data_IF_104010140373
#
_entry.id   IF_104010140373
#
_cell.length_a   1.000
_cell.length_b   1.000
_cell.length_c   1.000
_cell.angle_alpha   90.00
_cell.angle_beta   90.00
_cell.angle_gamma   90.00
#
_symmetry.space_group_name_H-M   'P 1'
#
loop_
_entity.id
_entity.type
_entity.pdbx_description
1 polymer ?
#
# COMPACT_ATOMS: atom_id res chain seq x y z
N UNK A 1 -30.42 -13.22 26.75
CA UNK A 1 -30.68 -14.19 25.49
C UNK A 1 -31.10 -13.61 24.44
N UNK A 2 -30.00 -13.03 23.13
CA UNK A 2 -30.49 -12.01 22.44
C UNK A 2 -30.17 -12.96 21.09
N UNK A 3 -30.51 -13.46 20.42
CA UNK A 3 -30.51 -14.11 18.96
C UNK A 3 -29.98 -13.45 17.95
N UNK A 4 -29.33 -13.19 17.29
CA UNK A 4 -28.51 -12.73 15.92
C UNK A 4 -29.08 -13.63 15.30
N UNK A 5 -29.78 -13.21 14.36
CA UNK A 5 -30.26 -13.73 12.77
C UNK A 5 -28.79 -13.38 12.17
N UNK A 6 -28.53 -15.04 11.50
CA UNK A 6 -27.52 -15.03 10.53
C UNK A 6 -28.32 -14.38 9.51
N UNK A 7 -27.67 -13.48 8.99
CA UNK A 7 -27.91 -12.90 7.32
C UNK A 7 -26.84 -13.41 6.50
N UNK A 8 -26.50 -14.32 5.73
CA UNK A 8 -25.93 -15.20 4.47
C UNK A 8 -26.78 -14.20 3.48
N UNK A 9 -25.48 -13.39 3.26
CA UNK A 9 -25.78 -12.42 1.44
C UNK A 9 -24.75 -12.71 1.11
N UNK A 10 -24.72 -13.19 -0.53
CA UNK A 10 -23.69 -13.83 -1.49
C UNK A 10 -23.17 -11.94 -1.80
N UNK A 11 -21.73 -11.99 -1.76
CA UNK A 11 -20.68 -11.49 -2.26
C UNK A 11 -20.59 -9.73 -1.85
N UNK A 12 -20.16 -9.86 -0.49
CA UNK A 12 -19.60 -8.79 -0.01
C UNK A 12 -17.94 -9.31 0.83
N UNK A 13 -17.24 -9.31 0.27
CA UNK A 13 -16.15 -9.66 1.56
C UNK A 13 -15.80 -8.07 2.18
N UNK A 14 -16.83 -8.64 3.85
CA UNK A 14 -16.32 -7.72 4.93
C UNK A 14 -15.13 -7.22 5.01
N UNK A 15 -14.77 -6.39 4.39
CA UNK A 15 -13.54 -5.18 5.00
C UNK A 15 -13.62 -5.26 6.71
N UNK A 16 -14.53 -5.61 6.95
CA UNK A 16 -14.53 -5.03 7.99
C UNK A 16 -14.38 -5.70 9.11
N UNK A 17 -13.36 -6.68 9.29
CA UNK A 17 -12.21 -7.51 10.15
C UNK A 17 -10.67 -6.86 10.11
N UNK A 18 -10.57 -6.11 9.39
CA UNK A 18 -9.06 -5.73 9.43
C UNK A 18 -9.19 -4.19 9.97
N UNK A 19 -9.44 -4.54 11.28
CA UNK A 19 -8.78 -3.50 12.46
C UNK A 19 -7.59 -3.79 12.48
N UNK A 20 -7.15 -3.03 11.38
CA UNK A 20 -5.62 -2.23 11.82
C UNK A 20 -5.93 -1.31 12.45
N UNK A 21 -5.68 -1.37 13.90
CA UNK A 21 -5.81 -0.46 15.13
C UNK A 21 -4.85 0.43 14.69
N UNK A 22 -4.71 1.63 13.61
CA UNK A 22 -4.27 2.81 13.51
C UNK A 22 -5.02 3.88 14.96
N UNK A 23 -3.81 3.23 15.80
CA UNK A 23 -3.48 4.26 16.58
C UNK A 23 -3.26 5.24 16.35
N UNK A 24 -4.01 6.60 15.97
CA UNK A 24 -3.15 7.99 14.90
C UNK A 24 -1.98 8.45 16.06
N UNK A 25 -1.09 8.27 15.89
CA UNK A 25 0.31 8.83 16.49
C UNK A 25 0.15 9.92 16.26
N UNK A 26 -0.53 11.20 16.96
CA UNK A 26 -0.47 12.69 17.00
C UNK A 26 1.12 12.47 16.90
N UNK A 27 1.60 13.13 15.43
CA UNK A 27 2.40 13.98 15.63
C UNK A 27 3.93 13.46 15.50
N UNK A 28 4.20 12.55 14.73
CA UNK A 28 5.36 12.47 13.64
C UNK A 28 4.99 12.65 12.42
N UNK A 29 5.54 13.82 11.66
CA UNK A 29 5.67 14.52 10.64
C UNK A 29 6.29 12.93 9.96
N UNK A 30 5.31 13.03 8.97
CA UNK A 30 6.01 11.97 7.70
C UNK A 30 6.71 11.99 7.20
N UNK A 31 8.38 11.90 7.55
CA UNK A 31 9.76 11.84 6.11
C UNK A 31 8.88 11.29 5.10
N UNK A 32 9.17 12.33 4.19
CA UNK A 32 9.07 11.41 2.72
C UNK A 32 9.99 10.37 2.67
N UNK A 33 9.44 9.29 2.09
CA UNK A 33 10.38 8.42 2.29
C UNK A 33 11.03 7.97 1.14
N UNK A 34 12.37 8.59 0.73
CA UNK A 34 13.53 8.33 -0.14
C UNK A 34 13.22 7.30 -0.64
N UNK A 35 13.38 7.53 -2.17
CA UNK A 35 12.55 6.49 -3.40
C UNK A 35 13.63 5.70 -3.90
N UNK A 36 15.04 5.54 -2.96
CA UNK A 36 16.02 4.48 -3.46
C UNK A 36 15.40 2.99 -2.55
N UNK A 37 14.60 3.04 -2.27
CA UNK A 37 14.37 1.39 -1.21
C UNK A 37 13.21 0.54 -2.21
N UNK A 38 12.69 1.09 -3.43
CA UNK A 38 11.27 0.74 -4.02
C UNK A 38 11.96 -0.45 -5.06
N UNK A 39 11.72 -1.35 -4.44
CA UNK A 39 11.93 -2.78 -5.47
C UNK A 39 11.00 -4.14 -5.46
N UNK A 40 11.15 -5.26 -6.09
CA UNK A 40 10.91 -6.14 -6.17
C UNK A 40 10.65 -7.64 -5.36
N UNK A 41 9.73 -8.27 -5.19
CA UNK A 41 10.21 -9.77 -4.73
C UNK A 41 11.31 -10.59 -5.67
N UNK A 42 11.08 -10.45 -6.67
CA UNK A 42 11.84 -11.16 -7.71
C UNK A 42 13.54 -10.69 -7.75
N UNK A 43 13.77 -9.25 -7.90
CA UNK A 43 15.22 -9.01 -7.23
C UNK A 43 15.44 -9.34 -6.09
N UNK A 44 14.97 -8.94 -5.47
CA UNK A 44 15.08 -9.62 -3.05
C UNK A 44 15.57 -11.14 -4.00
N UNK A 45 14.84 -11.83 -4.47
CA UNK A 45 15.23 -13.24 -4.57
C UNK A 45 16.46 -13.63 -5.33
N UNK A 46 16.82 -12.54 -6.36
CA UNK A 46 17.59 -13.20 -7.55
C UNK A 46 19.25 -12.36 -6.75
N UNK A 47 18.88 -11.34 -6.33
CA UNK A 47 19.98 -10.58 -6.20
C UNK A 47 20.29 -10.29 -4.58
N UNK A 48 19.83 -11.34 -3.90
CA UNK A 48 19.81 -11.39 -2.01
C UNK A 48 21.42 -10.63 -1.19
N UNK A 49 22.27 -10.73 -1.73
CA UNK A 49 23.69 -10.68 -1.29
C UNK A 49 23.75 -8.45 -1.31
N UNK A 50 22.79 -8.15 -2.20
CA UNK A 50 23.22 -6.12 -2.25
C UNK A 50 22.62 -5.75 -1.67
N UNK A 51 21.03 -6.31 -1.22
CA UNK A 51 20.32 -5.32 -0.75
C UNK A 51 20.17 -5.74 0.80
N UNK A 52 21.34 -6.73 1.22
CA UNK A 52 21.24 -6.94 2.46
C UNK A 52 21.17 -5.79 3.81
N UNK A 53 20.54 -5.32 5.03
CA UNK A 53 21.10 -4.32 5.21
C UNK A 53 20.30 -2.95 4.85
N UNK A 54 19.54 -3.02 3.85
CA UNK A 54 19.19 -1.67 2.99
C UNK A 54 17.61 -2.07 3.36
N UNK A 55 16.87 -0.54 3.33
CA UNK A 55 15.58 -0.46 3.38
C UNK A 55 15.06 -0.42 2.33
N UNK A 56 14.30 -1.28 2.28
CA UNK A 56 13.52 -2.26 1.38
C UNK A 56 11.60 -1.95 1.50
N UNK A 57 11.06 -1.20 -0.17
CA UNK A 57 9.86 -1.31 -0.22
C UNK A 57 9.28 -1.73 -0.93
N UNK A 58 8.60 -3.20 -0.66
CA UNK A 58 7.83 -3.89 -1.78
C UNK A 58 6.39 -4.37 -1.84
N UNK A 59 5.68 -4.75 -2.73
CA UNK A 59 4.45 -4.49 -2.75
C UNK A 59 3.90 -6.12 -3.12
N UNK A 60 2.97 -6.83 -2.65
CA UNK A 60 2.45 -7.96 -2.88
C UNK A 60 1.57 -8.81 -2.31
N UNK A 61 0.89 -9.63 -2.45
CA UNK A 61 -0.10 -10.55 -1.63
C UNK A 61 0.49 -11.43 -0.69
N UNK A 62 -0.72 -11.48 0.62
CA UNK A 62 -0.35 -12.00 1.01
C UNK A 62 -0.74 -13.35 1.22
N UNK A 63 0.12 -14.50 1.10
CA UNK A 63 0.02 -16.02 0.73
C UNK A 63 -0.38 -17.13 1.82
N UNK A 64 0.36 -16.94 3.03
CA UNK A 64 0.01 -17.79 4.05
C UNK A 64 0.92 -16.66 5.49
N UNK A 65 -0.47 -16.53 6.40
CA UNK A 65 -0.12 -15.98 7.41
C UNK A 65 0.56 -16.99 8.79
N UNK A 66 1.79 -17.01 8.77
CA UNK A 66 2.44 -17.78 9.81
C UNK A 66 2.33 -17.93 11.38
N UNK A 67 2.39 -16.19 12.28
CA UNK A 67 1.67 -15.69 13.12
C UNK A 67 0.76 -14.64 12.93
N UNK A 68 0.74 -14.28 14.29
CA UNK A 68 0.10 -12.98 14.51
C UNK A 68 1.50 -11.16 14.16
N UNK A 69 2.31 -11.84 14.28
CA UNK A 69 3.42 -10.91 13.61
C UNK A 69 4.27 -11.55 12.42
N UNK A 70 3.89 -12.45 11.70
CA UNK A 70 4.66 -12.79 10.53
C UNK A 70 4.22 -13.66 9.72
N UNK A 71 4.24 -13.28 8.35
CA UNK A 71 3.11 -13.82 6.95
C UNK A 71 4.55 -13.98 5.77
N UNK A 72 3.78 -14.85 4.97
CA UNK A 72 4.48 -14.56 3.71
C UNK A 72 3.96 -13.71 2.52
N UNK A 73 4.80 -13.33 1.93
CA UNK A 73 4.09 -12.06 0.67
C UNK A 73 4.80 -12.50 -0.51
N UNK A 74 4.12 -12.55 -1.64
CA UNK A 74 3.92 -13.31 -2.66
C UNK A 74 3.78 -12.35 -3.68
N UNK A 75 4.82 -11.97 -4.71
CA UNK A 75 5.15 -10.94 -5.83
C UNK A 75 3.51 -11.03 -6.72
N UNK A 76 2.91 -10.40 -7.50
CA UNK A 76 1.84 -10.87 -7.96
C UNK A 76 2.48 -11.43 -9.57
N UNK A 77 2.17 -12.25 -9.93
CA UNK A 77 2.36 -12.31 -11.24
C UNK A 77 1.43 -13.63 -11.87
N UNK A 78 1.77 -13.81 -13.95
CA UNK A 78 1.68 -14.73 -14.37
C UNK A 78 1.61 -15.81 -13.49
N UNK A 79 2.37 -16.18 -13.33
CA UNK A 79 3.09 -17.71 -12.66
C UNK A 79 3.37 -17.48 -11.25
N UNK A 80 3.56 -18.81 -10.35
CA UNK A 80 3.63 -18.71 -8.83
C UNK A 80 5.27 -17.73 -8.52
N UNK A 81 5.14 -16.62 -8.23
CA UNK A 81 5.70 -15.39 -7.99
C UNK A 81 6.74 -16.28 -6.80
N UNK A 82 7.93 -15.08 -6.72
CA UNK A 82 8.94 -15.64 -5.36
C UNK A 82 8.22 -14.80 -4.06
N UNK A 83 8.59 -15.28 -3.79
CA UNK A 83 8.16 -15.18 -1.53
C UNK A 83 8.98 -14.81 -1.24
N UNK A 84 8.96 -14.07 -0.01
CA UNK A 84 9.50 -12.97 1.04
C UNK A 84 8.85 -13.39 2.14
N UNK A 85 9.55 -13.87 3.29
CA UNK A 85 8.93 -13.84 4.36
C UNK A 85 9.04 -12.08 5.18
N UNK A 86 7.92 -12.09 5.73
CA UNK A 86 7.89 -11.01 6.89
C UNK A 86 7.84 -10.74 7.77
N UNK A 87 8.42 -9.86 8.87
CA UNK A 87 8.08 -10.49 9.90
C UNK A 87 8.24 -8.32 10.96
N UNK A 88 6.45 -8.97 10.84
CA UNK A 88 6.51 -7.29 11.75
C UNK A 88 6.81 -7.04 12.94
N UNK A 89 7.85 -5.88 12.82
CA UNK A 89 8.40 -5.36 14.00
C UNK A 89 7.60 -4.13 14.53
N UNK A 90 6.59 -3.90 13.81
CA UNK A 90 5.96 -2.54 13.90
C UNK A 90 4.91 -3.03 15.57
N UNK A 91 4.23 -2.31 15.92
CA UNK A 91 3.40 -2.46 17.02
C UNK A 91 1.53 -3.17 16.24
N UNK A 92 1.73 -3.43 15.20
CA UNK A 92 0.12 -3.84 14.14
C UNK A 92 0.35 -5.05 14.25
N UNK A 93 -1.02 -5.85 14.28
CA UNK A 93 -1.25 -7.61 14.25
C UNK A 93 -1.46 -7.88 13.00
N UNK A 94 -0.77 -8.79 12.65
CA UNK A 94 -1.48 -9.21 11.39
C UNK A 94 -2.82 -10.19 11.35
N UNK A 95 -3.54 -10.23 10.96
CA UNK A 95 -4.98 -11.36 11.34
C UNK A 95 -4.42 -12.17 10.20
N UNK A 96 -5.67 -13.66 10.65
CA UNK A 96 -5.58 -14.73 9.93
C UNK A 96 -6.27 -14.15 8.65
N UNK A 97 -7.21 -12.96 8.59
CA UNK A 97 -7.90 -12.57 7.96
C UNK A 97 -7.40 -11.62 6.91
N UNK A 98 -5.72 -11.59 6.68
CA UNK A 98 -4.84 -11.14 6.03
C UNK A 98 -4.33 -11.41 4.73
N UNK A 99 -5.08 -12.97 5.01
CA UNK A 99 -4.66 -14.06 3.35
C UNK A 99 -5.27 -12.98 2.40
N UNK A 100 -4.42 -13.02 1.22
CA UNK A 100 -5.15 -12.54 -0.02
C UNK A 100 -4.94 -10.96 -0.31
N UNK A 101 -5.09 -11.13 0.98
CA UNK A 101 -4.84 -9.08 0.94
C UNK A 101 -3.71 -8.26 0.41
N UNK A 102 -3.76 -7.68 -0.84
CA UNK A 102 -2.80 -7.00 -1.45
C UNK A 102 -1.85 -5.49 -0.40
N UNK A 103 -0.74 -5.80 0.11
CA UNK A 103 -0.07 -4.80 1.07
C UNK A 103 1.40 -4.17 0.35
N UNK A 104 1.60 -3.23 0.81
CA UNK A 104 2.94 -2.63 0.74
C UNK A 104 3.66 -2.73 1.93
N UNK A 105 4.41 -2.84 1.98
CA UNK A 105 5.85 -3.24 3.15
C UNK A 105 6.75 -2.62 2.76
N UNK A 106 7.50 -1.56 4.20
CA UNK A 106 8.55 -1.14 3.90
C UNK A 106 9.23 -1.82 5.17
N UNK A 107 10.74 -2.01 5.08
CA UNK A 107 11.76 -3.00 6.36
C UNK A 107 12.73 -2.98 5.93
N UNK A 108 13.82 -3.48 6.40
CA UNK A 108 15.09 -3.70 6.46
C UNK A 108 14.94 -5.09 5.93
N UNK A 109 15.94 -5.60 4.70
CA UNK A 109 15.91 -6.69 4.26
C UNK A 109 17.39 -7.36 4.71
N UNK A 110 17.34 -8.22 5.66
CA UNK A 110 17.78 -9.17 6.59
C UNK A 110 18.29 -10.90 6.42
N UNK A 111 19.09 -11.14 6.77
CA UNK A 111 19.02 -12.64 7.14
C UNK A 111 18.30 -13.12 8.55
N UNK A 112 17.44 -13.95 8.50
CA UNK A 112 16.82 -14.02 9.73
C UNK A 112 17.77 -14.66 11.27
N UNK A 113 18.07 -14.25 11.80
CA UNK A 113 18.76 -14.62 12.78
C UNK A 113 17.66 -14.40 14.24
N UNK A 114 16.59 -15.34 14.41
CA UNK A 114 15.84 -15.31 15.74
C UNK A 114 16.30 -14.43 16.75
N UNK A 115 17.32 -15.19 17.18
CA UNK A 115 17.81 -14.54 18.41
C UNK A 115 18.16 -12.89 18.42
N UNK A 116 18.15 -12.55 17.36
CA UNK A 116 18.58 -11.16 16.82
C UNK A 116 17.33 -10.65 17.23
N UNK A 117 16.60 -10.74 16.41
CA UNK A 117 15.10 -10.28 15.85
C UNK A 117 14.49 -9.84 17.37
N UNK A 118 14.45 -11.05 18.14
CA UNK A 118 13.51 -11.43 19.53
C UNK A 118 14.12 -10.10 20.69
N UNK A 119 16.38 -10.11 20.60
CA UNK A 119 16.49 -9.53 21.26
C UNK A 119 16.38 -7.66 20.95
N UNK A 120 16.65 -7.42 19.49
CA UNK A 120 16.33 -6.37 19.71
C UNK A 120 15.20 -5.76 19.24
N UNK A 121 13.84 -6.44 18.89
CA UNK A 121 12.38 -5.61 18.56
C UNK A 121 11.82 -6.59 20.21
N UNK A 122 12.35 -7.57 21.03
CA UNK A 122 11.45 -7.47 21.83
C UNK A 122 10.27 -8.51 21.62
N UNK A 123 10.42 -9.42 20.59
CA UNK A 123 9.39 -10.63 19.82
C UNK A 123 9.51 -11.49 21.05
N UNK A 124 8.56 -12.53 20.88
CA UNK A 124 9.15 -14.24 21.63
C UNK A 124 8.50 -14.81 20.19
N UNK A 125 9.26 -15.23 18.85
CA UNK A 125 9.29 -16.54 17.86
C UNK A 125 9.40 -17.76 18.69
N UNK A 126 8.32 -18.42 17.74
CA UNK A 126 8.46 -19.99 17.97
C UNK A 126 9.19 -20.68 16.90
N UNK A 127 10.62 -20.87 17.13
CA UNK A 127 11.86 -21.45 16.43
C UNK A 127 11.00 -22.27 15.58
N UNK A 128 10.00 -23.24 15.95
CA UNK A 128 9.24 -24.41 14.74
C UNK A 128 8.36 -23.94 13.69
N UNK A 129 8.09 -22.52 13.16
CA UNK A 129 7.98 -21.38 12.45
C UNK A 129 8.83 -21.50 11.64
N UNK A 130 9.95 -20.91 11.85
CA UNK A 130 10.45 -20.16 10.87
C UNK A 130 12.04 -21.51 9.93
N UNK A 131 11.84 -23.09 10.39
CA UNK A 131 13.27 -23.52 10.13
C UNK A 131 13.59 -23.31 8.65
N UNK A 132 12.36 -23.04 7.96
CA UNK A 132 12.73 -23.60 6.58
C UNK A 132 13.06 -21.75 5.71
N UNK A 133 13.39 -21.10 7.12
CA UNK A 133 13.43 -19.20 6.62
C UNK A 133 15.08 -19.13 7.12
N UNK A 134 15.76 -19.97 8.09
CA UNK A 134 16.95 -19.53 8.14
C UNK A 134 18.17 -19.53 7.68
N UNK A 135 18.03 -19.68 6.50
CA UNK A 135 19.02 -19.06 5.06
C UNK A 135 18.33 -17.84 4.11
N UNK A 136 17.11 -17.98 3.93
CA UNK A 136 16.31 -16.86 3.15
C UNK A 136 16.21 -15.11 3.39
N UNK A 137 16.54 -15.03 2.59
CA UNK A 137 15.92 -13.20 2.79
C UNK A 137 14.92 -12.82 3.26
N UNK A 138 14.51 -12.01 4.63
CA UNK A 138 13.31 -11.50 5.37
C UNK A 138 13.18 -10.24 5.36
N UNK A 139 11.60 -9.96 5.48
CA UNK A 139 12.01 -8.12 5.51
C UNK A 139 11.63 -7.82 6.89
N UNK A 140 12.37 -6.89 7.71
CA UNK A 140 11.75 -6.67 9.00
C UNK A 140 10.68 -5.47 9.37
N UNK A 141 9.76 -5.71 8.84
CA UNK A 141 8.27 -4.72 8.72
C UNK A 141 8.61 -3.75 9.54
N UNK A 142 8.48 -2.52 9.41
CA UNK A 142 8.64 -1.28 9.97
C UNK A 142 7.44 -0.58 9.42
N UNK A 143 6.72 -0.59 8.45
CA UNK A 143 5.32 -0.21 8.10
C UNK A 143 4.92 -0.80 6.91
N UNK A 144 3.47 -0.69 7.37
CA UNK A 144 2.76 -1.66 6.26
C UNK A 144 1.43 -0.52 5.92
N UNK A 145 0.61 -1.00 4.29
CA UNK A 145 -0.21 -0.45 4.53
C UNK A 145 -0.73 -1.13 3.08
N UNK A 146 -1.89 -1.29 3.25
CA UNK A 146 -3.09 -1.84 1.94
C UNK A 146 -2.55 -1.26 0.82
N UNK A 147 -2.24 -2.51 -0.30
CA UNK A 147 -2.01 -1.78 -1.50
C UNK A 147 -3.22 -2.80 -2.42
N UNK A 148 -4.52 -2.04 -2.43
CA UNK A 148 -5.26 -2.47 -3.59
C UNK A 148 -5.17 -1.76 -4.98
N UNK A 149 -6.09 -2.95 -5.62
CA UNK A 149 -6.48 -2.34 -7.12
C UNK A 149 -7.19 -1.41 -6.63
N UNK A 150 -6.47 -0.62 -8.23
CA UNK A 150 -7.61 0.95 -8.59
C UNK A 150 -8.86 0.76 -8.80
N UNK A 151 -9.28 -0.46 -9.24
CA UNK A 151 -10.70 -0.81 -9.60
C UNK A 151 -11.20 -1.19 -8.58
N UNK A 152 -10.94 -1.88 -7.37
CA UNK A 152 -11.20 -2.06 -6.35
C UNK A 152 -12.21 -0.73 -5.29
N UNK A 153 -10.62 0.24 -5.16
CA UNK A 153 -10.98 1.65 -4.42
C UNK A 153 -12.30 2.48 -5.28
N UNK A 154 -12.30 2.19 -6.37
CA UNK A 154 -13.07 2.91 -6.99
C UNK A 154 -14.98 2.76 -7.32
N UNK A 155 -14.56 0.80 -7.00
CA UNK A 155 -15.69 0.77 -7.26
C UNK A 155 -16.85 0.20 -5.41
N UNK A 156 -15.61 0.18 -4.74
CA UNK A 156 -16.45 0.02 -3.26
C UNK A 156 -15.70 1.15 -2.52
N UNK A 157 -15.44 2.12 -2.52
CA UNK A 157 -15.20 3.05 -1.78
C UNK A 157 -15.40 3.17 -0.18
N UNK A 158 -16.40 3.14 0.07
CA UNK A 158 -16.67 3.22 1.36
C UNK A 158 -16.31 2.20 2.48
N UNK A 159 -15.42 1.11 1.90
CA UNK A 159 -14.40 0.67 2.47
C UNK A 159 -13.09 0.99 2.86
N UNK A 160 -12.53 1.88 1.84
CA UNK A 160 -11.63 2.65 2.39
C UNK A 160 -11.51 3.94 2.78
N UNK A 161 -12.40 4.46 2.91
CA UNK A 161 -12.04 6.05 3.37
C UNK A 161 -11.96 6.03 5.14
N UNK A 162 -11.09 7.04 4.59
CA UNK A 162 -10.34 7.68 6.05
C UNK A 162 -9.38 6.70 6.28
N UNK A 163 -9.02 5.44 5.44
CA UNK A 163 -7.66 4.64 5.45
C UNK A 163 -7.11 5.33 4.60
N UNK A 164 -5.09 4.63 5.38
CA UNK A 164 -3.95 4.78 4.48
C UNK A 164 -3.72 4.02 3.55
N UNK A 165 -3.64 3.87 2.13
CA UNK A 165 -3.28 2.92 1.31
C UNK A 165 -2.30 3.73 0.61
N UNK A 166 -1.78 2.50 -0.40
CA UNK A 166 -0.80 2.58 -1.61
C UNK A 166 -1.38 1.83 -2.70
N UNK A 167 -1.27 3.07 -3.62
CA UNK A 167 -1.86 2.87 -5.17
C UNK A 167 -1.22 2.47 -6.15
N UNK A 168 -0.91 1.67 -7.37
CA UNK A 168 -0.22 1.66 -8.08
C UNK A 168 -0.80 2.22 -9.45
N UNK A 169 -0.57 2.98 -10.36
CA UNK A 169 -0.81 3.03 -11.51
C UNK A 169 -0.33 4.15 -12.50
N UNK A 170 -0.87 4.38 -13.99
CA UNK A 170 0.10 5.36 -14.60
C UNK A 170 -0.93 6.35 -14.39
N UNK A 171 -0.14 7.51 -14.55
CA UNK A 171 -0.88 8.75 -14.46
C UNK A 171 -1.14 9.14 -15.95
N UNK A 172 -2.69 9.37 -15.89
CA UNK A 172 -3.45 9.54 -17.29
C UNK A 172 -3.66 11.17 -17.83
N UNK A 173 -4.07 11.41 -16.73
CA UNK A 173 -4.19 13.20 -16.68
C UNK A 173 -3.96 14.08 -16.03
N UNK A 174 -2.83 14.78 -16.37
CA UNK A 174 -2.50 16.11 -14.67
C UNK A 174 -3.70 17.28 -14.91
N UNK A 175 -4.63 17.32 -14.29
CA UNK A 175 -5.33 18.45 -14.11
C UNK A 175 -4.95 19.79 -13.62
N UNK A 176 -3.95 19.51 -12.72
CA UNK A 176 -3.41 21.21 -12.80
C UNK A 176 -1.79 20.59 -11.61
N UNK A 177 -1.47 21.94 -11.00
CA UNK A 177 -0.13 21.44 -10.12
C UNK A 177 -0.23 20.90 -8.74
N UNK A 178 -1.47 20.67 -8.66
CA UNK A 178 -1.92 19.93 -7.12
C UNK A 178 -2.80 18.55 -7.34
N UNK A 179 -3.02 18.28 -8.76
CA UNK A 179 -3.87 17.06 -9.19
C UNK A 179 -4.25 16.72 -10.40
N UNK A 180 -4.12 15.35 -10.20
CA UNK A 180 -3.41 14.14 -11.57
C UNK A 180 -4.49 13.28 -11.26
N UNK A 181 -5.06 12.34 -12.46
CA UNK A 181 -5.74 10.67 -12.44
C UNK A 181 -4.97 9.76 -12.65
N UNK A 182 -5.22 8.93 -12.08
CA UNK A 182 -4.50 7.44 -12.16
C UNK A 182 -5.46 6.59 -13.07
N UNK A 183 -4.67 5.85 -13.65
CA UNK A 183 -5.78 4.82 -14.44
C UNK A 183 -5.11 3.20 -14.20
N UNK A 184 -5.75 2.15 -14.49
CA UNK A 184 -4.64 0.86 -14.23
C UNK A 184 -4.32 0.72 -15.58
N UNK A 185 -2.88 -0.24 -16.21
CA UNK A 185 -1.93 -0.17 -17.04
C UNK A 185 -2.95 -1.07 -18.45
N UNK A 186 -4.18 -1.90 -17.78
CA UNK A 186 -4.89 -2.80 -18.50
C UNK A 186 -5.99 -2.54 -18.94
N UNK A 187 -7.05 -1.73 -18.57
CA UNK A 187 -8.08 -1.39 -18.70
C UNK A 187 -8.71 -0.09 -20.01
N UNK A 188 -9.16 -0.82 -21.02
CA UNK A 188 -9.81 0.39 -21.83
C UNK A 188 -10.94 1.11 -21.10
N UNK A 189 -11.28 1.88 -20.61
CA UNK A 189 -12.94 2.26 -19.64
C UNK A 189 -12.54 1.82 -18.01
N UNK A 190 -11.63 2.07 -17.44
CA UNK A 190 -11.68 1.86 -15.83
C UNK A 190 -12.09 3.58 -15.28
N UNK A 191 -12.66 3.55 -14.54
CA UNK A 191 -12.59 4.91 -13.99
C UNK A 191 -11.82 5.38 -13.04
N UNK A 192 -11.05 6.73 -13.67
CA UNK A 192 -9.61 7.26 -13.42
C UNK A 192 -9.71 7.75 -11.95
N UNK A 193 -9.35 7.62 -11.09
CA UNK A 193 -9.21 8.33 -9.63
C UNK A 193 -8.36 9.20 -9.66
N UNK A 194 -8.77 10.14 -8.88
CA UNK A 194 -8.83 11.43 -8.70
C UNK A 194 -7.39 11.42 -7.42
N UNK A 195 -6.10 11.87 -8.07
CA UNK A 195 -5.30 11.80 -6.76
C UNK A 195 -4.98 13.37 -6.39
N UNK A 196 -5.06 13.94 -5.22
CA UNK A 196 -4.80 15.38 -4.85
C UNK A 196 -3.06 15.72 -4.42
N UNK A 197 -2.31 15.78 -4.85
CA UNK A 197 -0.86 16.09 -4.31
C UNK A 197 -1.05 16.81 -3.26
N UNK A 198 -0.65 16.40 -2.05
CA UNK A 198 -0.89 17.20 -0.78
C UNK A 198 1.24 17.26 -0.35
N UNK A 199 1.98 16.69 -0.70
CA UNK A 199 3.38 16.69 -0.81
C UNK A 199 4.01 17.74 -1.20
N UNK A 200 3.66 18.68 -2.41
CA UNK A 200 4.33 20.25 -2.70
C UNK A 200 5.40 19.37 -3.45
N UNK A 201 5.56 18.03 -3.42
CA UNK A 201 6.39 17.93 -4.82
C UNK A 201 5.86 17.86 -6.09
N UNK A 202 6.60 17.86 -7.65
CA UNK A 202 6.08 18.02 -8.56
C UNK A 202 5.54 17.22 -8.93
N UNK A 203 3.74 17.24 -9.97
CA UNK A 203 3.16 15.87 -10.29
C UNK A 203 4.28 14.96 -11.26
N UNK A 204 4.52 14.13 -11.42
CA UNK A 204 5.00 12.89 -12.60
C UNK A 204 4.40 13.21 -13.79
N UNK A 205 5.14 12.69 -14.80
CA UNK A 205 4.61 13.56 -16.33
C UNK A 205 3.46 12.24 -16.40
N UNK A 206 2.92 12.53 -17.65
CA UNK A 206 1.84 11.50 -18.38
C UNK A 206 2.32 10.57 -19.10
N UNK A 207 1.77 9.05 -18.50
CA UNK A 207 2.02 7.92 -19.13
C UNK A 207 3.45 7.13 -18.12
N UNK A 208 3.71 7.81 -16.87
CA UNK A 208 4.68 7.37 -16.18
C UNK A 208 4.00 6.56 -15.27
N UNK A 209 4.47 5.68 -14.87
CA UNK A 209 4.22 4.11 -13.71
C UNK A 209 4.27 4.77 -12.53
N UNK A 210 3.91 4.89 -11.46
CA UNK A 210 3.88 5.41 -10.03
C UNK A 210 3.23 5.02 -8.62
N UNK A 211 3.66 4.71 -7.77
CA UNK A 211 3.09 4.54 -6.77
C UNK A 211 2.52 5.49 -5.98
N UNK A 212 1.85 5.88 -5.02
CA UNK A 212 1.10 6.96 -4.52
C UNK A 212 0.83 6.36 -3.21
N UNK A 213 0.81 6.77 -2.00
CA UNK A 213 0.25 6.40 -0.61
C UNK A 213 -0.35 7.71 -0.14
N UNK A 214 -1.33 7.64 0.71
CA UNK A 214 -2.25 8.58 0.98
C UNK A 214 -3.69 8.26 1.25
N UNK A 215 -4.35 8.91 1.83
CA UNK A 215 -5.85 8.60 2.83
C UNK A 215 -6.84 8.45 1.38
N UNK A 216 -8.09 7.84 1.45
CA UNK A 216 -8.56 8.10 0.48
C UNK A 216 -9.90 8.55 1.46
N UNK A 217 -10.52 9.39 0.74
CA UNK A 217 -11.62 10.51 0.96
C UNK A 217 -12.36 10.63 0.17
N UNK A 218 -14.32 11.08 0.41
CA UNK A 218 -15.33 11.32 -0.42
C UNK A 218 -14.64 13.24 -0.97
N UNK A 219 -14.42 13.32 -2.25
CA UNK A 219 -14.56 14.78 -2.24
C UNK A 219 -15.52 15.41 -2.09
N UNK A 220 -15.83 16.19 -0.82
CA UNK A 220 -15.67 17.62 -0.84
C UNK A 220 -15.67 18.62 -0.73
N UNK A 221 -16.12 19.53 -1.20
CA UNK A 221 -14.93 20.57 -1.84
C UNK A 221 -14.80 21.92 -0.46
N UNK A 222 -15.87 21.68 0.33
CA UNK A 222 -15.43 22.57 1.02
C UNK A 222 -15.00 21.89 2.51
N UNK A 223 -14.19 20.88 2.64
CA UNK A 223 -13.06 20.26 3.54
C UNK A 223 -11.82 20.32 2.86
N UNK A 224 -11.84 19.97 1.70
CA UNK A 224 -10.79 20.04 0.85
C UNK A 224 -9.75 21.72 0.92
N UNK A 225 -10.78 22.63 0.35
CA UNK A 225 -10.51 24.45 1.35
C UNK A 225 -10.56 24.54 2.57
N UNK A 226 -10.84 23.79 3.73
CA UNK A 226 -10.58 23.96 4.47
C UNK A 226 -9.47 22.96 5.21
N UNK A 227 -8.73 22.04 4.73
CA UNK A 227 -7.86 21.17 5.17
C UNK A 227 -6.60 21.29 4.43
N UNK A 228 -6.71 21.87 3.20
CA UNK A 228 -5.57 22.26 2.17
C UNK A 228 -5.80 23.42 2.09
N UNK A 229 -4.46 24.44 1.68
CA UNK A 229 -4.52 25.42 1.33
C UNK A 229 -4.28 25.56 0.11
N UNK A 230 -4.88 24.77 -0.69
CA UNK A 230 -4.50 24.56 -2.31
C UNK A 230 -4.91 25.65 -2.88
N UNK A 231 -4.10 26.63 -3.83
CA UNK A 231 -4.43 27.69 -4.46
C UNK A 231 -5.33 27.50 -5.95
N UNK A 232 -5.94 26.82 -6.38
CA UNK A 232 -6.45 26.15 -7.67
C UNK A 232 -7.05 27.17 -8.20
N UNK A 233 -6.93 27.13 -9.69
CA UNK A 233 -7.89 27.96 -10.31
C UNK A 233 -9.13 27.66 -10.61
N UNK A 234 -10.13 28.62 -10.39
CA UNK A 234 -11.36 28.28 -10.59
C UNK A 234 -12.47 27.61 -11.41
N UNK A 235 -11.63 27.80 -12.68
CA UNK A 235 -12.19 26.96 -14.06
C UNK A 235 -11.96 25.87 -13.53
N UNK A 236 -10.86 24.90 -13.16
CA UNK A 236 -10.38 23.67 -12.73
C UNK A 236 -11.38 23.52 -11.88
N UNK A 237 -11.02 23.67 -10.54
CA UNK A 237 -12.19 23.56 -9.38
C UNK A 237 -13.43 22.92 -9.57
N UNK A 238 -14.33 23.99 -10.74
CA UNK A 238 -15.32 23.94 -10.88
C UNK A 238 -15.65 22.65 -12.07
N UNK A 239 -14.54 22.43 -12.46
CA UNK A 239 -14.19 20.89 -13.34
C UNK A 239 -14.20 19.95 -12.86
N UNK A 240 -13.46 19.97 -11.69
CA UNK A 240 -13.09 18.87 -10.43
C UNK A 240 -14.41 18.21 -9.38
N UNK A 241 -15.19 19.64 -9.31
CA UNK A 241 -16.22 20.06 -8.59
C UNK A 241 -17.40 19.35 -9.21
N UNK A 242 -17.51 18.91 -10.85
CA UNK A 242 -19.00 18.92 -11.29
C UNK A 242 -18.17 17.20 -11.52
N UNK A 243 -17.06 16.60 -11.52
CA UNK A 243 -16.69 15.18 -11.83
C UNK A 243 -16.83 14.46 -10.80
N UNK A 244 -16.18 15.00 -9.76
CA UNK A 244 -15.79 14.13 -8.77
C UNK A 244 -16.40 14.43 -7.48
N UNK A 245 -17.69 15.15 -7.19
CA UNK A 245 -18.61 15.18 -6.33
C UNK A 245 -18.96 14.06 -5.64
N UNK A 246 -18.40 13.61 -4.56
CA UNK A 246 -19.14 12.93 -3.38
C UNK A 246 -18.60 11.15 -3.74
N UNK A 247 -17.10 11.46 -4.91
CA UNK A 247 -16.66 9.96 -5.67
C UNK A 247 -15.39 9.81 -4.63
N UNK A 248 -14.72 9.23 -4.53
CA UNK A 248 -13.18 8.96 -4.00
C UNK A 248 -12.03 9.83 -4.96
N UNK A 249 -11.37 10.10 -3.46
CA UNK A 249 -9.93 10.50 -4.48
C UNK A 249 -9.11 10.30 -3.29
N UNK A 250 -7.78 10.19 -3.73
CA UNK A 250 -6.80 9.72 -2.68
C UNK A 250 -5.65 10.91 -2.81
N UNK A 251 -5.84 11.67 -1.47
CA UNK A 251 -5.04 12.53 -1.25
C UNK A 251 -3.68 11.86 -0.49
N UNK A 252 -2.52 12.60 -1.89
CA UNK A 252 -1.20 11.63 -1.37
C UNK A 252 -0.09 12.67 -0.17
N UNK A 253 0.60 11.80 0.47
CA UNK A 253 1.45 12.47 1.19
C UNK A 253 2.88 11.73 0.71
N UNK A 254 3.05 10.83 -0.69
CA UNK A 254 3.90 10.30 -1.00
C UNK A 254 3.67 10.01 -2.54
N UNK A 255 4.68 10.10 -3.32
CA UNK A 255 4.97 9.53 -4.71
C UNK A 255 6.43 9.59 -5.28
N UNK A 256 6.10 8.12 -5.60
CA UNK A 256 7.56 7.80 -6.06
C UNK A 256 7.29 6.75 -7.44
N UNK A 257 8.23 6.30 -8.54
CA UNK A 257 8.30 5.57 -9.29
C UNK A 257 8.10 3.95 -8.98
N UNK A 258 7.35 3.26 -9.62
CA UNK A 258 6.99 1.62 -9.83
C UNK A 258 8.60 1.21 -9.37
N UNK A 259 8.78 0.56 -8.98
CA UNK A 259 9.92 -1.07 -8.97
C UNK A 259 9.54 -1.50 -10.91
N UNK A 260 10.81 -1.15 -12.00
CA UNK A 260 10.66 -1.28 -12.99
C UNK A 260 10.85 -3.10 -12.66
N UNK A 261 9.93 -3.69 -13.14
CA UNK A 261 9.96 -5.34 -13.82
C UNK A 261 11.27 -5.32 -14.89
N UNK A 262 12.58 -5.13 -14.93
CA UNK A 262 13.65 -5.05 -16.11
C UNK A 262 13.62 -6.54 -16.40
N UNK A 263 12.43 -7.42 -16.66
CA UNK A 263 12.43 -8.84 -17.02
C UNK A 263 11.53 -9.20 -17.93
N UNK A 264 11.32 -8.82 -19.08
CA UNK A 264 10.77 -9.26 -19.94
C UNK A 264 10.75 -9.04 -20.91
N UNK A 265 11.44 -7.99 -21.84
CA UNK A 265 11.73 -7.52 -23.01
C UNK A 265 13.32 -7.66 -23.58
N UNK A 266 14.13 -8.83 -23.73
CA UNK A 266 15.18 -8.94 -24.94
C UNK A 266 14.57 -9.87 -25.79
#
# INVERSE_FOLDING_TARGET
>A
MLKIKSLIGTGSISLLALALMFTAVEGRGLQAQETDGNTTIEEIAEDEDNALGEEVTVRGKVEEVESGISFVLQEEGFLEGDEVLVINVSEQIVSEDAEDLKLQITGELGTLVLADVERDYGLELDPDLYVDYETKPVILATYMVLSPDLEEVSEDPEGYYDLEIALEGEVDEIRNDYAFTLKEDQLIGGDDLLIINATGEPIPEVDEKVVVTGIVRPYIKADFERDYDLTWDLDVQEEIEAEYTEKPVLVVDSIYPTAEDEGLFE
#
